data_IF_458210359402
#
_entry.id   IF_458210359402
#
_cell.length_a   1.000
_cell.length_b   1.000
_cell.length_c   1.000
_cell.angle_alpha   90.00
_cell.angle_beta   90.00
_cell.angle_gamma   90.00
#
_symmetry.space_group_name_H-M   'P 1'
#
loop_
_entity.id
_entity.type
_entity.pdbx_description
1 polymer ?
#
# COMPACT_ATOMS: atom_id res chain seq x y z
N UNK A 1 5.10 2.95 16.23
CA UNK A 1 6.01 3.76 14.96
C UNK A 1 4.92 3.47 14.11
N UNK A 2 4.22 2.62 13.51
CA UNK A 2 3.10 1.79 12.65
C UNK A 2 2.10 3.02 12.89
N UNK A 3 1.90 3.89 12.68
CA UNK A 3 0.50 4.47 12.99
C UNK A 3 0.33 5.82 11.70
N UNK A 4 -0.57 6.67 11.75
CA UNK A 4 -1.08 7.46 10.55
C UNK A 4 -0.16 8.75 10.61
N UNK A 5 0.42 9.19 11.24
CA UNK A 5 2.01 9.74 11.74
C UNK A 5 2.88 9.23 10.37
N UNK A 6 3.45 7.93 10.70
CA UNK A 6 4.23 7.02 10.18
C UNK A 6 3.72 7.24 8.49
N UNK A 7 2.60 6.87 7.85
CA UNK A 7 2.40 6.76 6.93
C UNK A 7 2.08 7.97 6.15
N UNK A 8 2.23 9.38 6.91
CA UNK A 8 2.25 10.89 6.59
C UNK A 8 3.96 11.29 6.60
N UNK A 9 4.84 10.58 7.25
CA UNK A 9 6.15 11.13 6.98
C UNK A 9 6.85 10.09 5.56
N UNK A 10 6.47 9.16 5.62
CA UNK A 10 6.68 8.01 4.30
C UNK A 10 6.11 8.66 2.90
N UNK A 11 4.92 9.14 3.12
CA UNK A 11 3.71 10.17 1.87
C UNK A 11 4.93 11.51 1.58
N UNK A 12 5.05 11.89 2.73
CA UNK A 12 6.00 13.33 1.97
C UNK A 12 7.50 12.99 1.68
N UNK A 13 7.66 12.11 2.08
CA UNK A 13 9.41 11.80 1.80
C UNK A 13 9.19 11.51 0.63
N UNK A 14 8.42 10.85 -0.20
CA UNK A 14 8.15 10.27 -1.27
C UNK A 14 7.72 10.57 -2.00
N UNK A 15 6.90 12.16 -1.84
CA UNK A 15 6.92 13.33 -2.17
C UNK A 15 8.66 14.08 -2.70
N UNK A 16 9.01 14.19 -1.85
CA UNK A 16 10.00 15.35 -1.81
C UNK A 16 11.13 14.04 -2.70
N UNK A 17 10.69 12.97 -2.79
CA UNK A 17 11.89 12.33 -3.38
C UNK A 17 11.72 12.11 -5.49
N UNK A 18 10.43 11.86 -5.41
CA UNK A 18 9.62 12.08 -6.93
C UNK A 18 10.37 12.88 -7.08
N UNK A 19 9.93 14.34 -6.54
CA UNK A 19 10.23 15.78 -6.80
C UNK A 19 11.25 15.84 -7.00
N UNK A 20 12.37 15.74 -6.29
CA UNK A 20 13.70 16.62 -6.17
C UNK A 20 14.63 15.92 -7.09
N UNK A 21 14.48 14.28 -7.20
CA UNK A 21 15.00 13.68 -8.42
C UNK A 21 14.40 13.75 -9.86
N UNK A 22 13.40 14.08 -10.19
CA UNK A 22 12.67 14.65 -11.14
C UNK A 22 11.61 13.30 -11.76
N UNK A 23 11.55 12.02 -10.66
CA UNK A 23 11.18 10.69 -11.21
C UNK A 23 9.86 10.83 -11.82
N UNK A 24 8.82 11.70 -11.23
CA UNK A 24 7.99 11.90 -12.02
C UNK A 24 7.87 12.31 -13.38
N UNK A 25 8.89 13.20 -13.62
CA UNK A 25 8.75 14.01 -14.77
C UNK A 25 9.09 12.79 -16.06
N UNK A 26 9.88 11.64 -15.44
CA UNK A 26 10.52 11.21 -16.74
C UNK A 26 10.42 9.61 -16.46
N UNK A 27 9.66 8.94 -15.36
CA UNK A 27 9.28 7.91 -15.49
C UNK A 27 8.43 7.29 -14.64
N UNK A 28 7.08 8.32 -14.35
CA UNK A 28 5.60 7.96 -13.99
C UNK A 28 5.11 9.01 -14.64
N UNK A 29 4.03 8.17 -15.04
CA UNK A 29 2.43 8.76 -15.39
C UNK A 29 1.56 9.23 -14.39
N UNK A 30 0.67 10.02 -14.81
CA UNK A 30 -0.35 10.21 -13.98
C UNK A 30 -1.00 9.14 -12.86
N UNK A 31 -0.96 8.06 -13.29
CA UNK A 31 -1.73 6.94 -12.92
C UNK A 31 -0.46 6.26 -11.89
N UNK A 32 0.57 5.90 -12.37
CA UNK A 32 1.80 5.88 -11.70
C UNK A 32 2.00 6.63 -10.48
N UNK A 33 1.95 8.09 -10.73
CA UNK A 33 2.25 9.18 -9.27
C UNK A 33 1.00 8.41 -8.29
N UNK A 34 -0.61 8.51 -8.99
CA UNK A 34 -1.30 8.24 -7.97
C UNK A 34 -1.34 6.89 -7.31
N UNK A 35 -0.24 5.63 -7.92
CA UNK A 35 -0.72 4.21 -7.28
C UNK A 35 0.65 4.82 -6.16
N UNK A 36 1.74 5.35 -6.60
CA UNK A 36 2.82 5.52 -5.40
C UNK A 36 2.31 6.54 -4.19
N UNK A 37 1.75 7.07 -4.38
CA UNK A 37 1.35 8.09 -3.26
C UNK A 37 0.43 7.48 -2.43
N UNK A 38 -0.87 6.48 -3.48
CA UNK A 38 -1.67 5.54 -2.61
C UNK A 38 -0.79 4.67 -1.73
N UNK A 39 -0.10 3.44 -2.36
CA UNK A 39 1.12 2.56 -1.64
C UNK A 39 1.65 3.18 -0.17
N UNK A 40 2.21 4.37 -0.24
CA UNK A 40 2.49 4.62 0.48
C UNK A 40 1.60 5.24 1.77
N UNK A 41 0.42 5.75 1.72
CA UNK A 41 -0.85 5.87 2.59
C UNK A 41 -1.12 4.56 3.11
N UNK A 42 -1.10 3.20 2.41
CA UNK A 42 -1.46 2.58 2.67
C UNK A 42 -0.74 1.33 3.04
N UNK A 43 0.85 1.80 3.19
CA UNK A 43 1.61 0.60 2.92
C UNK A 43 2.04 0.01 4.75
N UNK A 44 1.08 0.68 5.50
CA UNK A 44 1.34 0.00 6.93
C UNK A 44 -0.32 -0.14 7.56
N UNK A 45 -0.86 -0.33 6.65
CA UNK A 45 -2.91 0.56 7.12
C UNK A 45 -3.35 -1.19 8.18
N UNK A 46 -3.26 -1.17 9.11
CA UNK A 46 -4.10 -1.97 10.08
C UNK A 46 -2.75 -2.88 10.57
N UNK A 47 -1.28 -2.06 10.78
CA UNK A 47 -0.24 -2.87 11.54
C UNK A 47 -0.68 -2.89 12.90
N UNK A 48 -0.17 -4.20 13.63
CA UNK A 48 -0.64 -4.93 15.09
C UNK A 48 0.50 -4.33 15.53
N UNK A 49 1.52 -3.90 15.30
CA UNK A 49 2.81 -3.37 16.01
C UNK A 49 3.90 -4.48 16.63
N UNK A 50 3.30 -5.50 15.25
CA UNK A 50 4.37 -6.59 15.75
C UNK A 50 4.99 -6.53 14.49
N UNK A 51 5.91 -7.96 14.53
CA UNK A 51 6.96 -7.98 12.81
C UNK A 51 6.50 -8.88 12.66
N UNK A 52 6.74 -9.46 11.03
CA UNK A 52 6.48 -10.83 10.11
C UNK A 52 6.74 -11.78 10.91
N UNK A 53 7.83 -12.02 11.08
CA UNK A 53 8.41 -13.27 11.70
C UNK A 53 8.32 -13.56 13.03
N UNK A 54 7.23 -12.30 13.98
CA UNK A 54 6.62 -12.80 15.38
C UNK A 54 5.53 -13.41 15.11
N UNK A 55 4.62 -13.33 14.05
CA UNK A 55 3.57 -13.47 13.05
C UNK A 55 3.66 -14.79 12.81
N UNK A 56 4.59 -15.08 12.10
CA UNK A 56 5.22 -16.45 11.67
C UNK A 56 5.17 -17.23 12.46
N UNK A 57 5.86 -16.74 13.72
CA UNK A 57 6.42 -17.98 14.60
C UNK A 57 5.12 -18.07 16.06
N UNK A 58 4.77 -17.34 16.23
CA UNK A 58 3.11 -17.51 16.70
C UNK A 58 1.72 -18.25 16.45
N UNK A 59 1.88 -18.53 14.67
CA UNK A 59 1.03 -18.73 14.36
C UNK A 59 -0.43 -17.93 14.30
N UNK A 60 0.34 -16.54 14.12
CA UNK A 60 -0.60 -15.78 14.49
C UNK A 60 -2.15 -15.77 12.93
N UNK A 61 -2.83 -15.45 13.13
CA UNK A 61 -4.40 -15.08 12.28
C UNK A 61 -3.96 -14.94 10.56
N UNK A 62 -3.17 -13.85 10.72
CA UNK A 62 -2.60 -13.14 9.63
C UNK A 62 -1.57 -14.04 9.09
N UNK A 63 -0.35 -14.40 9.64
CA UNK A 63 0.68 -15.54 9.21
C UNK A 63 -0.14 -16.59 8.25
N UNK A 64 -0.97 -17.34 9.26
CA UNK A 64 -1.97 -18.27 8.47
C UNK A 64 -2.87 -18.46 7.00
N UNK A 65 -3.49 -16.72 7.33
CA UNK A 65 -4.29 -16.45 6.51
C UNK A 65 -3.52 -16.22 5.21
N UNK A 66 -1.94 -15.86 4.90
CA UNK A 66 -1.71 -15.75 4.05
C UNK A 66 0.35 -16.29 3.78
N UNK A 67 -0.22 -17.67 4.54
CA UNK A 67 0.60 -18.71 4.57
C UNK A 67 2.10 -17.99 4.71
N UNK A 68 2.25 -17.58 5.86
CA UNK A 68 3.75 -17.37 6.13
C UNK A 68 4.29 -16.54 4.98
N UNK A 69 3.77 -15.72 4.07
CA UNK A 69 4.25 -14.62 3.03
C UNK A 69 3.93 -14.04 3.10
N UNK A 70 5.01 -12.40 3.58
CA UNK A 70 4.74 -11.09 3.74
C UNK A 70 3.12 -10.88 4.30
N UNK A 71 3.17 -11.52 5.71
CA UNK A 71 1.64 -11.67 6.16
C UNK A 71 1.04 -10.18 5.98
N UNK A 72 1.83 -9.20 6.89
CA UNK A 72 1.58 -8.10 6.77
C UNK A 72 1.03 -7.15 5.59
N UNK A 73 2.22 -7.14 4.90
CA UNK A 73 2.12 -6.34 3.38
C UNK A 73 0.97 -6.54 2.72
N UNK A 74 0.38 -8.18 2.49
CA UNK A 74 -0.70 -9.02 2.28
C UNK A 74 -2.28 -8.13 2.96
N UNK A 75 -1.81 -7.91 4.30
CA UNK A 75 -2.94 -7.67 4.79
C UNK A 75 -2.83 -6.16 4.85
N UNK A 76 -2.37 -5.38 4.76
CA UNK A 76 -1.90 -3.73 4.23
C UNK A 76 -3.33 -3.23 3.27
N UNK A 77 -2.37 -4.23 2.30
CA UNK A 77 -2.95 -4.08 0.70
C UNK A 77 -4.57 -4.77 0.96
N UNK A 78 -4.80 -5.77 1.43
CA UNK A 78 -6.21 -6.51 1.42
C UNK A 78 -7.37 -5.23 1.59
N UNK A 79 -6.65 -5.25 3.25
CA UNK A 79 -7.59 -4.26 4.17
C UNK A 79 -8.04 -2.78 3.40
N UNK A 80 -7.23 -1.99 2.97
CA UNK A 80 -7.65 -1.02 2.35
C UNK A 80 -8.41 -1.41 0.79
N UNK A 81 -8.26 -2.17 -0.17
CA UNK A 81 -9.10 -2.63 -1.01
C UNK A 81 -10.21 -3.01 -0.05
N UNK A 82 -10.51 -3.84 0.48
CA UNK A 82 -11.91 -4.51 0.96
C UNK A 82 -12.29 -3.11 2.06
N UNK A 83 -11.91 -1.96 2.46
CA UNK A 83 -12.70 -0.88 2.43
C UNK A 83 -12.92 -0.08 1.51
N UNK A 84 -12.51 0.44 0.68
CA UNK A 84 -12.42 0.96 -0.41
C UNK A 84 -13.61 0.60 -1.49
N UNK A 85 -14.00 -1.03 -1.21
CA UNK A 85 -15.03 -1.78 -1.92
C UNK A 85 -15.93 -1.37 -0.74
N UNK A 86 -16.03 -1.46 0.78
CA UNK A 86 -17.10 -1.84 1.27
C UNK A 86 -17.59 -0.62 1.39
N UNK A 87 -17.16 0.94 1.01
CA UNK A 87 -17.73 2.04 1.49
C UNK A 87 -17.65 2.99 0.19
N UNK A 88 -18.72 2.89 -0.71
CA UNK A 88 -18.12 3.50 -2.12
C UNK A 88 -17.82 4.85 -1.99
N UNK A 89 -18.25 5.87 -0.54
CA UNK A 89 -17.57 7.24 -0.28
C UNK A 89 -16.32 7.31 -0.55
N UNK A 90 -15.41 6.25 -0.03
CA UNK A 90 -14.06 5.89 0.07
C UNK A 90 -13.38 5.25 -1.52
N UNK A 91 -14.17 5.38 -2.36
CA UNK A 91 -13.72 4.77 -3.88
C UNK A 91 -13.21 5.76 -4.34
N UNK A 92 -11.73 6.25 -4.21
CA UNK A 92 -11.31 7.22 -5.42
C UNK A 92 -11.08 6.85 -6.61
N UNK A 93 -10.90 5.55 -7.03
CA UNK A 93 -11.26 5.39 -8.35
C UNK A 93 -12.12 5.20 -9.40
N UNK A 94 -13.58 6.00 -8.62
CA UNK A 94 -14.79 6.04 -9.42
C UNK A 94 -14.57 6.44 -10.69
N UNK A 95 -13.48 7.41 -10.94
CA UNK A 95 -13.42 8.11 -12.61
C UNK A 95 -12.88 7.49 -13.46
N UNK A 96 -12.00 6.06 -13.19
CA UNK A 96 -10.95 5.62 -13.74
C UNK A 96 -12.02 4.32 -14.71
N UNK A 97 -11.45 4.52 -15.89
CA UNK A 97 -11.88 3.21 -16.41
C UNK A 97 -11.05 1.85 -15.99
N UNK A 98 -11.64 0.82 -16.53
CA UNK A 98 -11.41 -0.70 -15.85
C UNK A 98 -10.29 -0.82 -16.16
N UNK A 99 -9.69 -0.51 -17.02
CA UNK A 99 -8.15 -1.16 -17.53
C UNK A 99 -6.84 -0.30 -16.37
N UNK A 100 -7.92 1.42 -16.04
CA UNK A 100 -6.78 2.22 -15.42
C UNK A 100 -6.74 1.62 -13.52
N UNK A 101 -8.36 0.67 -13.83
CA UNK A 101 -8.87 0.64 -12.22
C UNK A 101 -8.21 -1.03 -11.88
N UNK A 102 -7.86 -1.85 -12.97
CA UNK A 102 -6.69 -2.64 -12.97
C UNK A 102 -5.07 -2.72 -12.94
N UNK A 103 -4.99 -1.87 -13.58
CA UNK A 103 -3.18 -1.52 -13.52
C UNK A 103 -2.62 -0.82 -12.06
N UNK A 104 -3.85 0.26 -11.62
CA UNK A 104 -3.75 1.00 -10.05
C UNK A 104 -3.47 0.34 -9.49
N UNK A 105 -4.44 -0.98 -9.59
CA UNK A 105 -4.31 -1.81 -8.27
C UNK A 105 -3.05 -2.72 -8.29
N UNK A 106 -2.37 -3.06 -9.60
CA UNK A 106 -1.50 -3.88 -9.95
C UNK A 106 -0.48 -2.79 -9.15
N UNK A 107 0.05 -2.17 -9.74
CA UNK A 107 1.01 -1.17 -9.38
C UNK A 107 0.99 -0.92 -7.36
N UNK A 108 0.22 -0.20 -7.30
CA UNK A 108 -0.67 -0.05 -5.63
C UNK A 108 0.13 -1.72 -5.00
N UNK A 109 -1.03 -2.96 -5.29
CA UNK A 109 -0.04 -4.05 -4.69
C UNK A 109 1.64 -4.51 -4.82
N UNK A 110 1.92 -4.17 -6.19
CA UNK A 110 3.51 -4.68 -6.20
C UNK A 110 4.45 -3.36 -5.46
N UNK A 111 3.80 -2.24 -5.35
CA UNK A 111 4.60 -1.34 -4.16
C UNK A 111 4.68 -1.60 -2.82
N UNK A 112 3.54 -1.67 -2.07
CA UNK A 112 3.30 -2.27 -0.99
C UNK A 112 4.10 -3.70 -0.68
N UNK A 113 3.86 -4.74 -1.42
CA UNK A 113 4.63 -5.50 -0.76
C UNK A 113 6.57 -5.50 -1.39
N UNK A 114 6.77 -4.95 -1.63
CA UNK A 114 8.37 -4.20 -1.53
C UNK A 114 8.30 -3.46 -0.58
N UNK A 115 7.59 -3.28 0.45
CA UNK A 115 7.91 -2.85 1.42
C UNK A 115 8.43 -4.03 2.82
N UNK A 116 7.96 -5.62 2.24
CA UNK A 116 8.48 -6.21 2.97
C UNK A 116 9.92 -6.40 3.08
N UNK A 117 10.44 -6.57 4.67
CA UNK A 117 12.09 -6.51 4.87
C UNK A 117 12.45 -7.77 5.60
#
# INVERSE_FOLDING_TARGET
>A
YHNAVHAADVLQTLHVLLHGAQLHVHYLDPLGLLAAYFAAIIHDYGHPGLTGDFLTATSHPLALRYNDRSPLENHHCAAAFELMKGQPSLDITGGMSPGERAAFRKMVIELVLATDM
#
